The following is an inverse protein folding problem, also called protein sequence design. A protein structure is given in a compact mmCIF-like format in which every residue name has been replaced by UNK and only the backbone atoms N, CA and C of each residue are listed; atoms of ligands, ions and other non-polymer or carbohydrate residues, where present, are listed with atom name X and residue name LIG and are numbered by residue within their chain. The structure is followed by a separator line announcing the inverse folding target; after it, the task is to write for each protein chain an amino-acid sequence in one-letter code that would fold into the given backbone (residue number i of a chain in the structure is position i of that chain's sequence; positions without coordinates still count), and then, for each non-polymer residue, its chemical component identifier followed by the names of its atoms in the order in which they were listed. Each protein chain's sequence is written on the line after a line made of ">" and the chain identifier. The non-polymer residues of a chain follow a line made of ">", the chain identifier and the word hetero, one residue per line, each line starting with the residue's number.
data_IF_354890997362
#
_entry.id   IF_354890997362
#
_cell.length_a   1.000
_cell.length_b   1.000
_cell.length_c   1.000
_cell.angle_alpha   90.00
_cell.angle_beta   90.00
_cell.angle_gamma   90.00
#
_symmetry.space_group_name_H-M   'P 1'
#
loop_
_entity.id
_entity.type
_entity.pdbx_description
1 polymer ?
#
# COMPACT_ATOMS: atom_id res chain seq x y z
N UNK A 1 46.17 6.05 42.23
CA UNK A 1 45.37 5.15 41.58
C UNK A 1 45.57 5.19 40.37
N UNK A 2 46.28 3.85 39.37
CA UNK A 2 46.84 3.42 38.26
C UNK A 2 45.53 3.95 37.38
N UNK A 3 45.60 4.26 36.02
CA UNK A 3 44.28 4.41 35.05
C UNK A 3 44.43 3.33 34.32
N UNK A 4 43.85 2.10 34.25
CA UNK A 4 43.30 1.10 33.05
C UNK A 4 43.20 1.57 32.15
N UNK A 5 43.54 1.85 31.42
CA UNK A 5 43.16 2.13 29.69
C UNK A 5 43.13 1.24 28.92
N UNK A 6 41.98 -0.17 28.62
CA UNK A 6 41.69 -0.80 28.05
C UNK A 6 41.61 -0.75 26.53
N UNK A 7 42.41 -1.34 25.30
CA UNK A 7 42.69 -1.46 24.18
C UNK A 7 40.92 -1.79 23.86
N UNK A 8 40.24 -1.09 22.90
CA UNK A 8 39.03 -1.83 22.21
C UNK A 8 39.00 -2.73 21.12
N UNK A 9 39.48 -4.02 21.54
CA UNK A 9 39.63 -5.17 20.33
C UNK A 9 38.20 -5.76 20.18
N UNK A 10 37.39 -5.64 19.26
CA UNK A 10 36.42 -5.95 19.04
C UNK A 10 36.49 -7.62 18.39
N UNK A 11 35.86 -8.68 19.39
CA UNK A 11 36.19 -9.81 19.00
C UNK A 11 35.02 -10.59 18.48
N UNK A 12 35.28 -11.51 17.04
CA UNK A 12 34.26 -12.23 16.21
C UNK A 12 34.24 -13.09 17.40
N UNK A 13 32.57 -13.01 17.06
CA UNK A 13 31.69 -14.31 18.01
C UNK A 13 32.16 -15.69 17.92
N UNK A 14 32.64 -15.81 16.51
CA UNK A 14 33.23 -17.24 16.30
C UNK A 14 34.43 -17.80 17.45
N UNK A 15 35.44 -16.58 17.07
CA UNK A 15 36.67 -17.07 17.61
C UNK A 15 36.95 -17.05 19.18
N UNK A 16 35.92 -16.43 19.84
CA UNK A 16 35.87 -16.69 21.25
C UNK A 16 34.26 -16.44 21.86
N UNK A 17 33.78 -17.75 21.86
CA UNK A 17 32.30 -17.72 22.85
C UNK A 17 32.31 -17.56 24.04
N UNK A 18 33.40 -17.77 24.72
CA UNK A 18 33.23 -17.38 26.19
C UNK A 18 33.21 -15.55 26.44
N UNK A 19 33.19 -15.23 25.71
CA UNK A 19 32.98 -13.52 25.99
C UNK A 19 31.72 -13.04 25.64
N UNK A 20 30.54 -13.65 25.24
CA UNK A 20 29.40 -13.54 24.70
C UNK A 20 28.50 -13.63 26.07
N UNK A 21 28.93 -14.13 27.22
CA UNK A 21 28.37 -14.08 28.01
C UNK A 21 28.53 -12.95 29.24
N UNK A 22 29.81 -12.46 28.66
CA UNK A 22 30.13 -10.71 29.93
C UNK A 22 29.04 -9.51 29.17
N UNK A 23 28.73 -9.76 27.89
CA UNK A 23 27.98 -8.81 27.40
C UNK A 23 26.72 -8.59 27.75
N UNK A 24 25.85 -9.34 28.62
CA UNK A 24 24.09 -9.70 28.87
C UNK A 24 23.66 -8.75 29.21
N UNK A 25 23.66 -7.57 28.24
CA UNK A 25 23.40 -6.21 28.81
C UNK A 25 23.68 -4.74 27.69
N UNK A 26 23.88 -5.12 27.00
CA UNK A 26 23.80 -4.11 25.79
C UNK A 26 22.71 -4.45 24.46
N UNK A 27 22.16 -3.63 24.16
CA UNK A 27 21.12 -3.61 23.28
C UNK A 27 21.22 -4.56 22.12
N UNK A 28 20.95 -5.36 21.61
CA UNK A 28 21.23 -6.14 20.57
C UNK A 28 21.13 -5.44 19.04
N UNK A 29 20.65 -3.90 18.93
CA UNK A 29 20.49 -3.14 17.75
C UNK A 29 22.28 -2.66 17.07
N UNK A 30 23.37 -3.38 18.42
CA UNK A 30 24.65 -2.85 17.75
C UNK A 30 25.17 -3.97 16.93
N UNK A 31 24.72 -5.23 17.18
CA UNK A 31 25.43 -6.38 15.92
C UNK A 31 25.35 -6.01 14.26
N UNK A 32 26.33 -5.64 13.56
CA UNK A 32 26.42 -6.01 12.16
C UNK A 32 26.43 -7.56 11.78
N UNK A 33 25.46 -8.00 11.05
CA UNK A 33 25.51 -9.30 10.57
C UNK A 33 26.74 -9.16 9.56
N UNK A 34 27.30 -11.03 9.23
CA UNK A 34 28.65 -11.17 8.85
C UNK A 34 28.38 -10.87 7.35
N UNK A 35 27.17 -10.50 6.38
CA UNK A 35 26.78 -9.85 5.44
C UNK A 35 27.63 -8.53 5.14
N UNK A 36 26.82 -7.53 6.16
CA UNK A 36 26.94 -6.08 6.28
C UNK A 36 29.09 -5.98 6.89
N UNK A 37 29.41 -6.84 7.56
CA UNK A 37 30.91 -6.78 7.87
C UNK A 37 31.78 -6.57 6.88
N UNK A 38 31.22 -7.97 5.88
CA UNK A 38 31.73 -8.09 4.69
C UNK A 38 31.58 -7.27 3.58
N UNK A 39 30.68 -6.84 3.44
CA UNK A 39 30.31 -5.35 2.78
C UNK A 39 31.05 -4.20 2.98
N UNK A 40 31.30 -3.83 4.46
CA UNK A 40 32.18 -2.50 4.92
C UNK A 40 33.64 -2.63 4.69
N UNK A 41 33.89 -4.24 5.21
CA UNK A 41 35.44 -4.71 4.82
C UNK A 41 36.03 -4.84 2.99
N UNK A 42 34.89 -5.06 2.28
CA UNK A 42 34.59 -4.71 0.78
C UNK A 42 34.97 -3.22 0.31
N UNK A 43 34.13 -2.48 0.86
CA UNK A 43 34.22 -1.11 0.93
C UNK A 43 35.77 -0.35 1.19
N UNK A 44 36.11 -0.78 2.49
CA UNK A 44 37.50 -0.58 3.15
C UNK A 44 38.24 -1.21 2.32
N UNK A 45 38.30 -1.63 1.70
CA UNK A 45 39.20 -2.76 0.65
C UNK A 45 39.19 -1.93 -0.71
N UNK A 46 38.06 -1.84 -1.23
CA UNK A 46 37.78 -1.08 -2.27
C UNK A 46 38.28 1.07 -2.66
N UNK A 47 38.74 1.37 -1.21
CA UNK A 47 38.95 2.62 -0.72
C UNK A 47 40.44 2.72 -0.84
N UNK A 48 40.61 1.51 -0.46
CA UNK A 48 42.21 1.11 -0.61
C UNK A 48 42.87 1.00 -1.45
N UNK A 49 41.98 0.19 -2.55
CA UNK A 49 42.22 -0.60 -4.19
C UNK A 49 42.12 1.00 -4.88
N UNK A 50 41.51 1.65 -4.55
CA UNK A 50 41.03 3.12 -4.97
C UNK A 50 42.54 4.32 -4.78
N UNK A 51 42.64 4.12 -3.30
CA UNK A 51 43.94 4.70 -3.15
C UNK A 51 45.59 4.36 -3.45
N UNK A 52 45.66 2.53 -3.96
CA UNK A 52 46.70 2.26 -3.89
C UNK A 52 46.82 1.48 -5.33
N UNK A 53 45.47 1.79 -7.02
CA UNK A 53 45.65 0.86 -7.71
C UNK A 53 45.40 1.09 -8.63
N UNK A 54 44.44 2.92 -8.55
CA UNK A 54 44.72 3.16 -9.75
C UNK A 54 44.21 4.10 -10.47
N UNK A 55 44.23 5.90 -9.81
CA UNK A 55 43.79 6.73 -10.86
C UNK A 55 45.29 7.42 -11.36
N UNK A 56 44.60 7.10 -12.88
CA UNK A 56 45.34 7.26 -14.11
C UNK A 56 46.60 8.57 -14.11
N UNK A 57 46.36 9.38 -12.99
CA UNK A 57 47.02 10.78 -12.45
C UNK A 57 48.02 10.57 -11.31
N UNK A 58 48.34 9.13 -10.90
CA UNK A 58 49.46 9.20 -9.99
C UNK A 58 50.74 9.23 -10.91
N UNK A 59 51.82 9.51 -10.59
CA UNK A 59 52.95 10.22 -11.83
C UNK A 59 54.20 9.34 -10.88
N UNK A 60 54.05 8.81 -9.62
CA UNK A 60 54.98 8.18 -9.04
C UNK A 60 55.51 8.48 -7.46
N UNK A 61 56.37 8.42 -7.31
CA UNK A 61 57.63 8.47 -5.85
C UNK A 61 58.65 9.30 -6.83
N UNK A 62 59.59 10.52 -6.02
CA UNK A 62 60.29 11.40 -6.43
C UNK A 62 60.93 11.92 -4.75
N UNK A 63 61.98 11.62 -5.04
CA UNK A 63 63.19 12.02 -3.82
C UNK A 63 63.12 13.77 -3.40
N UNK A 64 62.63 14.39 -4.23
CA UNK A 64 62.42 16.15 -4.30
C UNK A 64 61.38 16.82 -5.26
N UNK A 65 60.48 17.85 -4.71
CA UNK A 65 60.26 18.47 -5.57
C UNK A 65 60.25 18.88 -7.19
N UNK A 66 62.17 19.20 -6.87
CA UNK A 66 63.06 19.59 -8.07
C UNK A 66 62.37 18.34 -9.05
N UNK A 67 62.51 17.30 -8.68
CA UNK A 67 62.63 15.69 -9.25
C UNK A 67 61.20 15.59 -10.15
N UNK A 68 59.94 15.78 -9.67
CA UNK A 68 58.89 15.84 -9.39
C UNK A 68 58.38 16.85 -10.79
N UNK A 69 58.60 18.03 -10.82
CA UNK A 69 59.00 19.18 -11.58
C UNK A 69 59.45 19.06 -12.66
N UNK A 70 60.96 18.72 -13.05
CA UNK A 70 61.37 17.97 -13.83
C UNK A 70 60.63 16.87 -14.69
N UNK A 71 60.48 16.10 -14.07
CA UNK A 71 59.36 14.83 -14.62
C UNK A 71 58.43 15.35 -15.46
N UNK A 72 57.32 15.94 -14.63
CA UNK A 72 56.28 16.17 -14.91
C UNK A 72 56.23 17.67 -14.64
N UNK A 73 56.74 18.90 -15.99
CA UNK A 73 56.23 19.89 -15.90
C UNK A 73 55.10 20.47 -15.98
N UNK A 74 54.52 19.72 -16.59
CA UNK A 74 52.44 19.89 -16.81
C UNK A 74 51.93 19.09 -16.81
N UNK A 75 51.74 18.44 -15.65
CA UNK A 75 50.83 17.17 -15.49
C UNK A 75 49.40 17.14 -16.01
N UNK A 76 48.24 16.45 -16.11
CA UNK A 76 47.05 16.76 -16.20
C UNK A 76 46.20 16.63 -14.65
N UNK A 77 45.30 17.98 -14.70
CA UNK A 77 44.88 18.45 -13.60
C UNK A 77 44.12 17.43 -12.81
N UNK A 78 44.79 17.33 -11.38
CA UNK A 78 44.31 16.24 -10.09
C UNK A 78 46.01 15.17 -10.24
N UNK A 79 46.37 15.22 -11.05
CA UNK A 79 47.59 14.26 -11.04
C UNK A 79 47.98 14.80 -9.85
N UNK A 80 48.68 13.53 -8.91
CA UNK A 80 49.66 13.35 -7.59
C UNK A 80 50.81 12.38 -7.52
N UNK A 81 51.48 13.05 -6.51
CA UNK A 81 52.89 12.56 -6.77
C UNK A 81 53.28 12.22 -4.77
N UNK A 82 53.86 11.10 -4.94
CA UNK A 82 54.51 11.40 -3.40
C UNK A 82 56.12 11.73 -3.51
N UNK A 83 56.26 12.58 -2.45
CA UNK A 83 58.10 13.40 -2.71
C UNK A 83 58.61 12.46 -1.39
N UNK A 84 59.23 11.67 -1.51
CA UNK A 84 59.99 10.79 -0.38
C UNK A 84 61.04 11.20 0.01
N UNK A 85 61.12 11.62 1.34
CA UNK A 85 62.09 12.95 1.60
C UNK A 85 62.93 12.10 2.66
N UNK A 86 64.24 11.39 2.07
CA UNK A 86 64.81 10.02 2.68
C UNK A 86 65.26 10.44 4.10
N UNK A 87 64.99 12.20 4.90
CA UNK A 87 65.21 12.30 5.86
C UNK A 87 64.62 12.87 6.64
N UNK A 88 63.14 12.96 6.51
CA UNK A 88 61.80 13.70 7.36
C UNK A 88 60.98 13.93 6.41
N UNK A 89 59.66 12.61 6.71
CA UNK A 89 58.16 12.76 6.13
C UNK A 89 57.92 12.69 5.09
N UNK A 90 56.95 11.91 4.12
CA UNK A 90 56.55 11.85 3.10
C UNK A 90 55.87 13.12 2.54
N UNK A 91 55.73 14.04 1.49
CA UNK A 91 55.02 14.74 1.10
C UNK A 91 54.03 14.67 -0.29
N UNK A 92 53.07 15.01 -0.43
CA UNK A 92 52.17 14.63 -1.17
C UNK A 92 51.80 16.04 -1.99
N UNK A 93 52.24 15.96 -3.37
CA UNK A 93 52.60 17.01 -4.30
C UNK A 93 51.07 16.73 -4.91
N UNK A 94 50.24 17.86 -5.04
CA UNK A 94 48.57 17.61 -5.73
C UNK A 94 48.85 18.91 -7.05
N UNK A 95 48.89 18.52 -8.56
CA UNK A 95 48.76 19.15 -9.22
C UNK A 95 47.20 20.10 -9.58
N UNK A 96 47.10 21.39 -9.33
CA UNK A 96 46.03 22.23 -9.52
C UNK A 96 46.09 23.36 -10.91
N UNK A 97 45.21 23.06 -11.55
CA UNK A 97 45.17 23.97 -12.93
C UNK A 97 44.69 25.01 -12.97
N UNK A 98 44.21 25.50 -11.82
CA UNK A 98 43.76 26.79 -11.26
C UNK A 98 45.16 28.02 -11.56
N UNK A 99 46.31 26.96 -10.60
CA UNK A 99 47.34 27.82 -9.77
C UNK A 99 48.68 27.78 -10.87
N UNK A 100 48.50 26.68 -11.51
CA UNK A 100 49.53 25.93 -12.45
C UNK A 100 50.71 25.41 -11.94
N UNK A 101 50.62 24.98 -10.63
CA UNK A 101 51.69 24.71 -9.40
C UNK A 101 51.43 23.51 -9.06
N UNK A 102 52.37 22.68 -8.35
CA UNK A 102 52.24 21.64 -7.22
C UNK A 102 51.54 22.17 -5.87
N UNK A 103 50.75 22.29 -5.29
CA UNK A 103 50.63 21.88 -3.93
C UNK A 103 51.22 20.93 -3.15
N UNK A 104 51.92 21.35 -2.30
CA UNK A 104 52.61 20.65 -1.27
C UNK A 104 52.10 20.54 -0.12
N UNK A 105 51.47 19.55 0.32
CA UNK A 105 51.07 19.01 1.72
C UNK A 105 52.02 18.61 2.40
N UNK A 106 53.01 19.54 3.20
CA UNK A 106 53.77 19.12 4.34
C UNK A 106 53.33 18.46 5.51
N UNK A 107 53.06 17.09 5.70
CA UNK A 107 52.21 16.37 6.94
C UNK A 107 53.21 15.59 7.53
N UNK A 108 53.29 15.75 8.81
CA UNK A 108 54.40 14.96 10.01
C UNK A 108 53.37 13.79 9.98
N UNK A 109 53.65 12.64 9.31
CA UNK A 109 52.43 11.58 9.19
C UNK A 109 52.03 11.54 7.10
N UNK A 110 53.06 10.78 6.48
CA UNK A 110 52.70 10.37 4.72
C UNK A 110 51.62 9.69 5.07
N UNK A 111 51.14 9.45 3.53
CA UNK A 111 50.09 8.40 2.85
C UNK A 111 49.69 7.26 3.76
N UNK A 112 50.43 6.94 4.25
CA UNK A 112 50.74 5.45 5.36
C UNK A 112 50.00 5.62 6.93
N UNK A 113 50.22 7.01 7.70
CA UNK A 113 49.64 7.04 9.19
C UNK A 113 47.84 7.44 8.61
N UNK A 114 46.95 6.09 8.23
CA UNK A 114 45.50 5.96 8.66
C UNK A 114 46.10 6.08 10.31
N UNK A 115 45.65 7.15 11.16
CA UNK A 115 45.29 7.11 12.39
C UNK A 115 44.83 5.39 12.54
N UNK A 116 46.03 5.30 13.71
CA UNK A 116 45.96 3.51 14.09
C UNK A 116 44.60 3.17 14.94
N UNK A 117 43.60 4.49 15.24
CA UNK A 117 42.50 3.95 15.44
C UNK A 117 41.74 4.74 14.49
N UNK A 118 40.59 4.14 13.67
CA UNK A 118 39.40 4.70 12.78
C UNK A 118 39.02 5.59 14.01
N UNK A 119 39.11 7.04 14.57
CA UNK A 119 38.39 7.51 15.51
C UNK A 119 38.07 8.35 15.06
N UNK A 120 36.50 8.89 15.56
CA UNK A 120 35.95 10.08 15.52
C UNK A 120 36.30 11.09 15.64
N UNK A 121 37.30 11.49 16.60
CA UNK A 121 38.33 12.59 16.85
C UNK A 121 39.24 12.71 15.66
N UNK A 122 39.96 11.90 14.38
CA UNK A 122 40.96 11.87 13.37
C UNK A 122 40.86 13.69 12.92
N UNK A 123 41.76 14.05 12.85
CA UNK A 123 42.14 15.58 12.64
C UNK A 123 42.30 15.27 10.99
N UNK A 124 42.29 13.89 10.49
CA UNK A 124 42.46 14.07 8.87
C UNK A 124 41.22 13.82 8.15
N UNK A 125 41.34 14.92 7.41
CA UNK A 125 40.18 15.53 6.70
C UNK A 125 39.72 14.70 5.33
N UNK A 126 40.63 13.48 5.12
CA UNK A 126 40.31 12.82 4.07
C UNK A 126 39.63 11.17 4.57
N UNK A 127 40.22 10.66 5.75
CA UNK A 127 40.03 9.75 6.21
C UNK A 127 38.47 9.94 6.81
N UNK A 128 38.36 11.19 7.14
CA UNK A 128 36.40 11.12 8.19
C UNK A 128 35.46 11.53 7.05
N UNK A 129 36.00 11.92 5.56
CA UNK A 129 35.27 11.96 4.31
C UNK A 129 35.22 10.38 4.00
N UNK A 130 35.82 9.35 4.06
CA UNK A 130 35.78 8.17 3.53
C UNK A 130 35.25 7.64 4.65
N UNK A 131 35.26 7.96 5.47
CA UNK A 131 34.35 7.20 6.71
C UNK A 131 32.81 7.69 6.62
N UNK A 132 32.31 8.94 6.41
CA UNK A 132 31.38 9.24 6.44
C UNK A 132 30.83 8.87 5.30
N UNK A 133 31.19 8.67 3.85
CA UNK A 133 30.60 8.12 2.69
C UNK A 133 30.17 6.61 3.43
N UNK A 134 31.38 5.90 3.83
CA UNK A 134 31.39 4.35 3.97
C UNK A 134 30.26 4.11 5.05
N UNK A 135 29.81 4.96 5.42
CA UNK A 135 29.00 4.89 6.69
C UNK A 135 27.56 5.53 6.11
N UNK A 136 27.63 6.33 5.51
CA UNK A 136 26.52 6.42 4.58
C UNK A 136 25.68 5.24 3.77
N UNK A 137 26.60 4.67 3.25
CA UNK A 137 26.73 3.48 2.34
C UNK A 137 25.82 2.16 3.43
N UNK A 138 26.10 2.39 4.39
CA UNK A 138 25.73 1.29 5.51
C UNK A 138 24.64 1.53 6.31
N UNK A 139 24.18 3.20 6.20
CA UNK A 139 22.99 3.54 6.97
C UNK A 139 21.70 3.02 6.29
N UNK A 140 20.94 1.93 6.74
CA UNK A 140 19.83 1.70 6.20
C UNK A 140 18.95 3.47 5.88
N UNK A 141 18.05 3.29 4.91
CA UNK A 141 17.69 4.35 4.37
C UNK A 141 16.41 4.52 5.49
N UNK A 142 15.94 5.90 5.71
CA UNK A 142 14.55 6.34 6.21
C UNK A 142 13.24 5.46 5.63
N UNK A 143 12.72 4.56 7.02
CA UNK A 143 11.30 4.30 6.58
C UNK A 143 10.67 5.36 6.04
N UNK A 144 9.77 5.55 5.08
CA UNK A 144 8.52 6.42 5.04
C UNK A 144 7.61 5.65 5.09
N UNK A 145 6.25 6.67 5.34
CA UNK A 145 5.18 5.89 5.40
C UNK A 145 4.34 6.29 4.24
N UNK A 146 3.73 5.49 3.28
CA UNK A 146 2.88 6.12 2.26
C UNK A 146 1.39 6.91 3.01
N UNK A 147 1.12 7.81 1.74
CA UNK A 147 0.12 8.72 2.33
C UNK A 147 -0.87 7.88 1.82
N UNK A 148 -2.31 7.87 2.29
CA UNK A 148 -3.69 7.37 2.07
C UNK A 148 -4.44 8.41 1.85
N UNK A 149 -5.55 7.60 0.92
CA UNK A 149 -6.71 8.67 1.08
C UNK A 149 -7.65 7.66 1.25
N UNK A 150 -8.94 8.14 2.10
CA UNK A 150 -10.21 7.95 2.60
C UNK A 150 -11.76 8.23 2.30
N UNK A 151 -12.90 7.40 1.70
CA UNK A 151 -13.88 8.16 1.29
C UNK A 151 -14.65 7.41 2.41
N UNK A 152 -15.36 8.29 2.73
CA UNK A 152 -16.49 8.34 3.72
C UNK A 152 -17.79 7.05 3.07
N UNK A 153 -18.31 6.32 4.03
CA UNK A 153 -18.80 4.96 3.38
C UNK A 153 -20.38 5.16 2.98
N UNK A 154 -20.30 4.72 1.57
CA UNK A 154 -22.26 4.73 1.29
C UNK A 154 -22.20 3.70 0.24
N UNK A 155 -21.09 2.25 0.68
CA UNK A 155 -21.40 1.25 0.63
C UNK A 155 -23.25 0.56 0.63
N UNK A 156 -23.76 0.48 0.08
CA UNK A 156 -25.11 -0.27 -0.22
C UNK A 156 -25.55 -1.05 -0.81
N UNK A 157 -26.66 -1.88 -0.75
CA UNK A 157 -27.82 -2.70 -2.03
C UNK A 157 -29.03 -2.14 -2.19
N UNK A 158 -29.16 -1.44 -2.86
CA UNK A 158 -30.78 -0.54 -3.14
C UNK A 158 -31.37 -1.74 -4.96
N UNK A 159 -32.57 -1.58 -4.28
CA UNK A 159 -33.40 -1.85 -5.68
C UNK A 159 -33.57 -1.10 -6.95
N UNK A 160 -33.35 -1.73 -7.93
CA UNK A 160 -33.36 -1.75 -9.25
C UNK A 160 -34.32 -0.41 -9.29
N UNK A 161 -33.66 0.46 -10.13
CA UNK A 161 -34.39 2.28 -10.34
C UNK A 161 -34.68 3.17 -8.68
N UNK A 162 -33.76 2.73 -8.26
CA UNK A 162 -34.14 3.24 -6.90
C UNK A 162 -33.53 4.99 -7.14
N UNK A 163 -33.61 6.26 -6.42
CA UNK A 163 -33.26 6.95 -6.90
C UNK A 163 -32.10 7.47 -5.10
N UNK A 164 -31.47 8.34 -5.10
CA UNK A 164 -30.79 8.41 -3.92
C UNK A 164 -30.63 9.92 -4.09
N UNK A 165 -31.05 10.61 -3.25
CA UNK A 165 -30.55 12.25 -2.90
C UNK A 165 -29.94 12.59 -1.63
N UNK A 166 -28.80 13.69 -2.28
CA UNK A 166 -28.07 13.95 -0.77
C UNK A 166 -27.17 12.76 -0.32
N UNK A 167 -26.48 12.05 -1.28
CA UNK A 167 -24.91 11.16 -1.26
C UNK A 167 -23.86 12.05 -0.71
N UNK A 168 -23.65 12.09 0.32
CA UNK A 168 -22.62 12.61 1.02
C UNK A 168 -21.15 12.10 1.02
N UNK A 169 -20.16 12.48 0.09
CA UNK A 169 -18.83 11.81 0.10
C UNK A 169 -17.68 12.63 0.78
N UNK A 170 -17.30 12.61 2.16
CA UNK A 170 -16.19 13.46 2.45
C UNK A 170 -14.72 12.67 1.92
N UNK A 171 -13.58 12.96 1.05
CA UNK A 171 -12.35 12.61 0.80
C UNK A 171 -11.07 12.95 2.30
N UNK A 172 -10.92 11.97 2.82
CA UNK A 172 -10.27 12.70 3.75
C UNK A 172 -8.34 11.77 3.11
N UNK A 173 -7.87 12.48 3.16
CA UNK A 173 -6.28 12.67 3.00
C UNK A 173 -5.60 12.18 4.03
N UNK A 174 -5.06 11.42 4.55
CA UNK A 174 -3.87 11.17 5.44
C UNK A 174 -2.50 11.49 4.77
N UNK A 175 -1.48 12.41 5.40
CA UNK A 175 -0.40 12.61 4.86
C UNK A 175 0.77 11.40 4.97
N UNK A 176 0.97 11.23 6.27
CA UNK A 176 1.76 10.36 6.60
C UNK A 176 3.39 10.99 6.17
N UNK A 177 4.50 10.40 5.64
CA UNK A 177 5.16 11.47 5.19
C UNK A 177 5.43 11.80 3.60
N UNK A 178 4.12 11.91 2.62
CA UNK A 178 3.40 12.59 1.57
C UNK A 178 3.88 14.17 2.15
N UNK A 179 3.47 14.66 0.83
CA UNK A 179 3.76 16.67 0.77
C UNK A 179 2.55 16.59 0.88
N UNK A 180 1.97 18.00 1.03
CA UNK A 180 0.44 18.21 1.37
C UNK A 180 -0.22 18.31 0.23
N UNK A 181 -1.60 17.64 0.40
CA UNK A 181 -2.59 17.40 -0.69
C UNK A 181 -2.77 18.87 -1.55
N UNK A 182 -2.89 18.61 -2.68
CA UNK A 182 -2.62 20.06 -3.76
C UNK A 182 -4.13 19.95 -4.30
N UNK A 183 -5.09 18.59 -4.40
CA UNK A 183 -6.62 18.89 -5.55
C UNK A 183 -7.38 17.63 -4.79
N UNK A 184 -8.09 17.44 -4.76
CA UNK A 184 -8.86 16.49 -4.85
C UNK A 184 -9.88 16.24 -6.07
N UNK A 185 -10.42 14.42 -6.23
CA UNK A 185 -10.98 14.54 -7.43
C UNK A 185 -12.00 13.17 -6.59
N UNK A 186 -13.42 13.48 -6.66
CA UNK A 186 -14.88 12.36 -6.76
C UNK A 186 -14.61 11.79 -7.86
N UNK A 187 -14.75 10.36 -8.15
CA UNK A 187 -14.61 9.40 -9.39
C UNK A 187 -15.45 8.75 -9.13
N UNK A 188 -16.85 8.86 -10.43
CA UNK A 188 -18.03 7.50 -10.36
C UNK A 188 -17.80 6.95 -11.60
N UNK A 189 -17.90 5.52 -11.54
CA UNK A 189 -17.05 4.37 -12.37
C UNK A 189 -15.75 5.17 -13.03
N UNK A 190 -14.86 5.55 -12.74
CA UNK A 190 -13.52 5.92 -12.95
C UNK A 190 -13.50 7.60 -13.95
N UNK A 191 -14.95 7.95 -14.14
CA UNK A 191 -14.82 9.70 -14.40
C UNK A 191 -15.12 10.20 -13.70
N UNK A 192 -14.09 11.37 -13.46
CA UNK A 192 -13.87 12.59 -12.57
C UNK A 192 -15.45 13.51 -12.99
N UNK A 193 -16.29 13.56 -11.50
CA UNK A 193 -17.69 14.30 -11.36
C UNK A 193 -17.48 15.58 -10.59
N UNK A 194 -16.16 15.27 -9.85
CA UNK A 194 -16.27 16.76 -8.83
C UNK A 194 -14.50 16.96 -8.44
N UNK A 195 -14.15 18.10 -7.80
CA UNK A 195 -12.53 18.43 -7.83
C UNK A 195 -12.79 18.80 -6.29
N UNK A 196 -13.52 18.68 -5.59
CA UNK A 196 -13.43 19.03 -3.97
C UNK A 196 -13.65 18.24 -2.87
N UNK A 197 -13.42 18.51 -1.57
CA UNK A 197 -13.35 17.21 -0.80
C UNK A 197 -14.17 16.43 -0.07
N UNK A 198 -15.40 17.92 -0.10
CA UNK A 198 -16.50 17.86 0.21
C UNK A 198 -17.27 17.68 -0.74
N UNK A 199 -18.47 16.48 -1.07
CA UNK A 199 -19.27 16.00 -2.28
C UNK A 199 -20.74 15.77 -1.64
N UNK A 200 -21.86 16.46 -2.49
CA UNK A 200 -23.03 15.56 -2.38
C UNK A 200 -23.81 15.97 -3.36
N UNK A 201 -23.87 14.75 -3.91
CA UNK A 201 -24.28 14.33 -5.24
C UNK A 201 -25.54 13.14 -5.27
N UNK A 202 -26.43 13.17 -5.98
CA UNK A 202 -27.60 12.49 -6.57
C UNK A 202 -27.15 11.41 -7.36
N UNK A 203 -28.18 10.27 -7.51
CA UNK A 203 -28.11 9.57 -8.40
C UNK A 203 -29.35 8.92 -8.59
N UNK A 204 -29.88 9.20 -10.08
CA UNK A 204 -31.25 8.71 -9.91
C UNK A 204 -31.26 7.51 -11.05
N UNK A 205 -32.56 6.99 -11.01
CA UNK A 205 -32.89 5.47 -11.44
C UNK A 205 -31.39 4.41 -11.86
N UNK A 206 -30.76 4.25 -10.44
CA UNK A 206 -30.07 3.47 -10.48
C UNK A 206 -30.08 1.93 -10.90
N UNK A 207 -29.92 1.34 -12.24
CA UNK A 207 -30.12 0.35 -12.64
C UNK A 207 -28.89 -0.69 -12.52
N UNK A 208 -27.60 0.06 -12.73
CA UNK A 208 -26.77 -0.73 -13.03
C UNK A 208 -25.15 -0.66 -11.76
N UNK A 209 -24.37 -1.03 -11.03
CA UNK A 209 -23.71 -1.09 -10.35
C UNK A 209 -22.68 0.03 -10.56
N UNK A 210 -23.14 1.04 -9.82
CA UNK A 210 -22.24 2.35 -9.50
C UNK A 210 -20.73 1.96 -8.42
N UNK A 211 -19.36 2.71 -8.61
CA UNK A 211 -18.55 2.75 -8.29
C UNK A 211 -17.85 4.49 -7.88
N UNK A 212 -17.70 4.58 -6.46
CA UNK A 212 -16.79 5.94 -6.54
C UNK A 212 -16.12 5.32 -5.51
N UNK A 213 -14.84 6.52 -5.89
CA UNK A 213 -13.44 6.48 -5.47
C UNK A 213 -13.18 8.20 -5.38
N UNK A 214 -12.71 8.37 -3.79
CA UNK A 214 -11.60 9.79 -3.78
C UNK A 214 -10.24 9.39 -4.12
N UNK A 215 -9.83 10.39 -5.12
CA UNK A 215 -8.06 10.27 -5.43
C UNK A 215 -7.93 11.96 -5.13
N UNK A 216 -6.75 11.99 -4.25
CA UNK A 216 -5.95 13.41 -3.69
C UNK A 216 -4.63 12.92 -4.04
N UNK A 217 -4.70 14.41 -5.49
CA UNK A 217 -3.27 14.67 -5.26
C UNK A 217 -2.28 15.34 -4.63
N UNK A 218 -1.41 14.87 -4.40
CA UNK A 218 -0.17 15.44 -3.50
C UNK A 218 0.82 15.76 -3.52
N UNK A 219 2.09 16.82 -3.41
CA UNK A 219 3.48 17.07 -3.64
C UNK A 219 4.11 15.98 -2.95
N UNK A 220 5.48 16.41 -3.35
CA UNK A 220 6.82 15.67 -2.52
C UNK A 220 6.80 15.30 -1.16
N UNK A 221 7.06 14.81 -0.57
CA UNK A 221 7.31 14.90 1.12
C UNK A 221 8.01 15.67 1.33
N UNK A 222 8.69 15.56 2.91
CA UNK A 222 9.78 16.27 3.30
C UNK A 222 11.03 15.42 3.08
N UNK A 223 12.24 15.20 3.07
CA UNK A 223 13.11 14.63 3.00
C UNK A 223 13.98 14.40 4.63
N UNK A 224 13.86 12.91 5.04
CA UNK A 224 13.96 12.93 6.43
C UNK A 224 15.69 12.73 6.54
N UNK A 225 15.78 12.70 8.01
CA UNK A 225 17.35 12.25 8.25
C UNK A 225 17.49 10.71 8.64
N UNK A 226 18.49 9.59 7.94
CA UNK A 226 19.06 8.84 8.44
C UNK A 226 19.16 8.64 9.59
N UNK A 227 19.59 7.37 10.13
CA UNK A 227 20.49 6.98 11.56
C UNK A 227 21.27 7.72 12.14
N UNK A 228 22.50 8.75 11.22
CA UNK A 228 23.56 10.04 11.73
C UNK A 228 22.70 10.88 11.91
N UNK A 229 21.77 11.20 11.30
CA UNK A 229 21.13 12.88 11.68
C UNK A 229 21.08 13.67 10.18
N UNK A 230 21.14 12.96 9.28
CA UNK A 230 21.86 13.36 8.16
C UNK A 230 20.82 13.19 7.45
N UNK A 231 20.65 14.16 6.23
CA UNK A 231 19.59 14.45 5.35
C UNK A 231 19.55 13.23 4.21
N UNK A 232 18.80 12.19 4.04
CA UNK A 232 18.75 11.01 3.02
C UNK A 232 17.41 11.47 2.21
N UNK A 233 17.48 11.42 0.78
CA UNK A 233 16.07 11.42 -0.18
C UNK A 233 15.89 10.04 -0.28
N UNK A 234 16.84 9.12 0.07
CA UNK A 234 16.22 7.79 -0.45
C UNK A 234 15.17 6.96 0.13
N UNK A 235 14.24 7.07 -0.79
CA UNK A 235 12.65 6.12 -0.01
C UNK A 235 12.06 7.70 -0.22
N UNK A 236 12.38 8.68 -0.68
CA UNK A 236 11.59 10.10 -0.67
C UNK A 236 10.27 10.07 -1.52
N UNK A 237 8.89 10.25 -0.70
CA UNK A 237 7.93 9.81 -1.31
C UNK A 237 7.68 11.12 -2.44
N UNK A 238 7.68 10.44 -3.61
CA UNK A 238 7.37 12.01 -4.98
C UNK A 238 5.88 12.15 -5.18
N UNK A 239 5.89 13.25 -5.79
CA UNK A 239 4.86 13.85 -5.84
C UNK A 239 3.67 12.81 -6.91
N UNK A 240 2.06 12.90 -6.80
CA UNK A 240 1.53 11.42 -7.18
C UNK A 240 -0.08 12.07 -6.77
N UNK A 241 -0.42 10.76 -6.57
CA UNK A 241 -1.92 11.07 -6.57
C UNK A 241 -2.46 9.24 -5.44
N UNK A 242 -2.77 9.40 -4.37
CA UNK A 242 -3.38 8.60 -4.12
C UNK A 242 -4.86 8.19 -4.27
N UNK A 243 -5.21 7.30 -4.15
CA UNK A 243 -6.61 6.60 -4.29
C UNK A 243 -7.34 5.82 -2.76
N UNK A 244 -8.73 6.41 -3.07
CA UNK A 244 -9.48 5.25 -1.80
C UNK A 244 -9.72 4.04 -2.28
N UNK A 245 -10.07 3.68 -1.35
CA UNK A 245 -11.06 1.91 -1.72
C UNK A 245 -12.27 2.38 -2.21
N UNK A 246 -12.59 2.04 -3.64
CA UNK A 246 -13.73 1.78 -4.21
C UNK A 246 -15.50 1.47 -2.42
N UNK A 247 -16.17 2.61 -3.06
CA UNK A 247 -17.09 2.49 -2.73
C UNK A 247 -18.11 2.23 -3.35
N UNK A 248 -19.49 1.46 -2.58
CA UNK A 248 -19.94 0.42 -4.31
C UNK A 248 -22.04 1.06 -3.68
N UNK A 249 -22.61 0.94 -5.04
CA UNK A 249 -24.26 0.77 -4.50
C UNK A 249 -24.11 -0.30 -5.56
N UNK A 250 -24.89 -0.96 -5.15
CA UNK A 250 -25.30 -2.52 -5.77
C UNK A 250 -26.50 -2.60 -5.93
N UNK A 251 -27.06 -2.06 -7.02
CA UNK A 251 -28.97 -2.22 -7.39
C UNK A 251 -29.33 -4.06 -7.67
N UNK A 252 -30.31 -4.04 -7.09
CA UNK A 252 -30.96 -5.41 -7.01
C UNK A 252 -32.44 -5.53 -7.23
N UNK A 253 -32.77 -6.79 -8.10
CA UNK A 253 -34.30 -7.00 -8.19
C UNK A 253 -34.56 -7.56 -6.91
N UNK A 254 -35.80 -7.46 -5.97
CA UNK A 254 -36.63 -8.20 -5.49
C UNK A 254 -37.65 -9.22 -5.68
N UNK A 255 -37.93 -10.07 -4.99
CA UNK A 255 -38.38 -11.11 -5.09
C UNK A 255 -39.69 -10.87 -3.86
N UNK A 256 -40.88 -11.01 -4.64
CA UNK A 256 -42.27 -10.51 -3.93
C UNK A 256 -43.00 -11.85 -3.32
N UNK A 257 -43.31 -12.48 -2.23
CA UNK A 257 -44.16 -13.36 -1.71
C UNK A 257 -45.29 -13.53 -0.95
N UNK A 258 -46.48 -14.04 -1.01
CA UNK A 258 -46.89 -14.75 0.16
C UNK A 258 -48.37 -14.76 -0.37
N UNK A 259 -49.41 -14.54 0.73
CA UNK A 259 -51.35 -14.44 0.59
C UNK A 259 -51.49 -13.51 0.07
N UNK A 260 -52.85 -13.81 -0.62
CA UNK A 260 -53.58 -12.29 -1.47
C UNK A 260 -54.78 -13.57 -2.21
N UNK A 261 -56.15 -12.88 -1.76
CA UNK A 261 -57.26 -13.04 -1.97
C UNK A 261 -57.17 -13.87 -3.78
N UNK A 262 -56.64 -13.14 -4.85
CA UNK A 262 -56.51 -13.13 -6.09
C UNK A 262 -55.02 -13.87 -6.88
N UNK A 263 -55.21 -13.88 -7.86
CA UNK A 263 -53.73 -13.72 -8.83
C UNK A 263 -53.36 -12.21 -8.56
N UNK A 264 -52.24 -11.93 -8.84
CA UNK A 264 -51.46 -10.85 -8.83
C UNK A 264 -51.29 -10.76 -10.33
N UNK A 265 -52.50 -9.43 -10.67
CA UNK A 265 -53.11 -9.07 -12.51
C UNK A 265 -51.76 -7.62 -12.45
N UNK A 266 -51.34 -7.03 -11.48
CA UNK A 266 -50.41 -6.10 -12.33
C UNK A 266 -49.08 -5.67 -11.22
N UNK A 267 -48.16 -4.92 -11.31
CA UNK A 267 -47.15 -4.87 -10.61
C UNK A 267 -47.46 -4.21 -9.17
N UNK A 268 -48.53 -3.10 -9.23
CA UNK A 268 -48.66 -3.00 -8.00
C UNK A 268 -49.48 -3.94 -6.91
N UNK A 269 -50.35 -5.11 -7.65
CA UNK A 269 -50.64 -6.26 -6.46
C UNK A 269 -49.64 -7.00 -6.32
N UNK A 270 -48.59 -7.29 -6.99
CA UNK A 270 -47.35 -8.00 -6.95
C UNK A 270 -46.76 -7.68 -5.84
N UNK A 271 -46.42 -6.15 -5.77
CA UNK A 271 -45.54 -5.52 -4.92
C UNK A 271 -46.24 -5.26 -4.00
N UNK A 272 -47.39 -5.32 -3.30
CA UNK A 272 -48.59 -5.71 -1.93
C UNK A 272 -48.50 -7.30 -1.60
N UNK A 273 -47.84 -7.92 -2.03
CA UNK A 273 -47.47 -9.22 -1.50
C UNK A 273 -46.96 -8.80 -0.29
N UNK A 274 -47.56 -9.44 1.11
CA UNK A 274 -46.71 -9.16 2.53
C UNK A 274 -45.18 -9.14 2.76
N UNK A 275 -44.63 -10.17 2.19
CA UNK A 275 -43.18 -10.30 2.08
C UNK A 275 -42.52 -9.76 0.99
N UNK A 276 -41.10 -9.28 0.84
CA UNK A 276 -40.15 -8.97 -0.03
C UNK A 276 -38.84 -9.36 0.69
N UNK A 277 -38.19 -10.09 -0.29
CA UNK A 277 -36.80 -10.25 -0.08
C UNK A 277 -35.66 -10.23 -1.42
N UNK A 278 -34.35 -9.88 -1.42
CA UNK A 278 -33.66 -9.49 -2.69
C UNK A 278 -33.69 -11.06 -3.30
N UNK A 279 -33.54 -10.88 -4.46
CA UNK A 279 -33.59 -12.21 -5.42
C UNK A 279 -32.85 -12.89 -5.81
N UNK A 280 -31.37 -12.57 -5.32
CA UNK A 280 -30.27 -13.22 -5.14
C UNK A 280 -29.92 -14.07 -3.88
N UNK A 281 -30.81 -13.68 -2.54
CA UNK A 281 -30.90 -14.65 -2.09
C UNK A 281 -31.16 -15.76 -2.38
N UNK A 282 -30.71 -16.89 -2.30
CA UNK A 282 -30.92 -18.17 -2.65
C UNK A 282 -31.88 -19.21 -1.98
N UNK A 283 -32.19 -18.27 -0.41
CA UNK A 283 -33.16 -18.97 0.03
C UNK A 283 -34.07 -18.24 0.70
N UNK A 284 -35.55 -18.16 0.86
CA UNK A 284 -36.21 -16.76 1.33
C UNK A 284 -37.71 -17.61 1.45
N UNK A 285 -37.95 -17.28 3.17
CA UNK A 285 -39.54 -17.93 4.02
C UNK A 285 -40.52 -16.76 4.17
N UNK A 286 -41.69 -17.49 4.25
CA UNK A 286 -42.85 -16.71 4.47
C UNK A 286 -43.80 -17.43 5.31
N UNK A 287 -44.57 -17.08 6.02
CA UNK A 287 -45.71 -17.74 6.85
C UNK A 287 -46.91 -17.26 5.85
N UNK A 288 -47.80 -18.50 6.11
CA UNK A 288 -48.77 -18.53 5.04
C UNK A 288 -50.10 -17.95 5.60
N UNK A 289 -50.23 -17.36 7.16
CA UNK A 289 -51.48 -16.93 7.78
C UNK A 289 -52.88 -18.28 7.55
N UNK A 290 -53.65 -18.54 8.66
CA UNK A 290 -54.45 -18.82 9.28
C UNK A 290 -56.03 -19.29 8.11
N UNK A 291 -55.89 -17.96 7.27
CA UNK A 291 -57.24 -18.54 6.13
C UNK A 291 -56.73 -18.53 4.74
N UNK A 292 -55.49 -18.03 4.62
CA UNK A 292 -54.63 -18.33 3.15
C UNK A 292 -54.62 -19.27 2.23
N UNK A 293 -55.74 -19.58 1.08
CA UNK A 293 -55.54 -20.70 0.48
C UNK A 293 -54.72 -20.88 -0.81
N UNK A 294 -54.34 -19.66 -1.21
CA UNK A 294 -53.80 -18.95 -2.23
C UNK A 294 -52.56 -18.03 -1.65
N UNK A 295 -51.38 -19.07 -2.77
CA UNK A 295 -49.96 -18.12 -2.08
C UNK A 295 -49.02 -18.05 -3.56
N UNK A 296 -48.93 -17.10 -3.54
CA UNK A 296 -47.72 -16.32 -4.67
C UNK A 296 -46.40 -15.74 -4.27
N UNK A 297 -45.66 -16.38 -5.69
CA UNK A 297 -44.52 -15.88 -5.55
C UNK A 297 -44.28 -15.49 -6.64
N UNK A 298 -43.55 -13.98 -7.19
CA UNK A 298 -43.10 -12.97 -8.03
C UNK A 298 -41.47 -12.74 -7.75
N UNK A 299 -40.80 -13.19 -9.05
CA UNK A 299 -39.56 -13.64 -9.13
C UNK A 299 -39.21 -12.88 -10.32
N UNK A 300 -37.67 -12.13 -10.37
CA UNK A 300 -37.46 -11.77 -11.36
C UNK A 300 -36.64 -13.25 -12.86
N UNK A 301 -36.76 -13.11 -14.34
CA UNK A 301 -37.00 -14.10 -15.26
C UNK A 301 -35.78 -14.53 -14.98
N UNK A 302 -34.75 -13.88 -14.64
CA UNK A 302 -33.61 -15.10 -14.75
C UNK A 302 -33.08 -15.98 -13.04
N UNK A 303 -34.40 -16.19 -12.59
CA UNK A 303 -34.39 -16.89 -11.32
C UNK A 303 -35.54 -17.98 -12.05
N UNK A 304 -35.04 -18.96 -11.18
CA UNK A 304 -36.56 -20.17 -10.96
C UNK A 304 -36.69 -21.06 -9.15
N UNK A 305 -37.60 -21.18 -9.42
CA UNK A 305 -37.81 -22.45 -8.00
C UNK A 305 -37.58 -23.31 -8.04
N UNK A 306 -36.33 -23.90 -7.48
CA UNK A 306 -35.82 -25.21 -7.47
C UNK A 306 -36.10 -25.81 -6.42
N UNK A 307 -36.84 -25.58 -5.29
CA UNK A 307 -37.72 -26.35 -4.29
C UNK A 307 -38.56 -25.19 -3.38
N UNK A 308 -39.47 -26.02 -2.82
CA UNK A 308 -40.40 -25.14 -1.62
C UNK A 308 -40.60 -26.62 -0.42
N UNK A 309 -40.29 -26.00 0.59
CA UNK A 309 -40.15 -26.90 2.05
C UNK A 309 -41.27 -26.17 2.96
N UNK A 310 -42.30 -26.80 3.07
CA UNK A 310 -43.44 -26.96 3.99
C UNK A 310 -42.61 -27.09 5.47
N UNK A 311 -42.10 -25.90 6.15
CA UNK A 311 -41.32 -26.53 7.51
C UNK A 311 -41.87 -26.60 8.27
N UNK A 312 -43.02 -26.62 8.59
CA UNK A 312 -44.52 -26.63 9.88
C UNK A 312 -44.69 -28.40 9.60
N UNK A 313 -44.98 -28.47 7.78
CA UNK A 313 -45.02 -29.98 7.74
C UNK A 313 -43.94 -30.93 7.33
N UNK A 314 -42.73 -31.11 8.73
CA UNK A 314 -41.73 -31.99 9.10
C UNK A 314 -40.62 -31.40 7.62
N UNK A 315 -41.25 -30.42 6.82
CA UNK A 315 -40.08 -29.85 5.76
C UNK A 315 -40.39 -30.64 4.40
N UNK A 316 -41.54 -30.90 4.37
CA UNK A 316 -42.69 -31.77 3.07
C UNK A 316 -42.15 -31.05 1.75
N UNK A 317 -41.01 -31.24 1.01
CA UNK A 317 -41.14 -31.13 -0.54
C UNK A 317 -42.43 -31.35 -1.47
N UNK A 318 -42.86 -29.66 -1.53
CA UNK A 318 -44.14 -29.36 -2.03
C UNK A 318 -43.97 -28.26 -3.49
N UNK A 319 -42.56 -28.76 -3.81
CA UNK A 319 -42.11 -27.72 -4.92
C UNK A 319 -42.95 -27.98 -6.47
N UNK A 320 -43.39 -29.34 -6.55
CA UNK A 320 -44.67 -29.67 -7.53
C UNK A 320 -46.11 -28.83 -7.57
N UNK A 321 -46.27 -28.18 -5.90
CA UNK A 321 -47.59 -27.47 -5.59
C UNK A 321 -47.43 -26.26 -6.60
N UNK A 322 -46.45 -25.26 -6.48
CA UNK A 322 -45.99 -23.92 -7.21
C UNK A 322 -46.28 -24.33 -8.73
N UNK A 323 -47.37 -24.23 -9.14
CA UNK A 323 -47.16 -24.00 -10.89
C UNK A 323 -47.02 -22.59 -11.11
N UNK A 324 -46.01 -22.57 -12.36
CA UNK A 324 -45.88 -21.64 -13.16
C UNK A 324 -47.00 -20.81 -14.29
N UNK A 325 -47.46 -19.68 -13.13
CA UNK A 325 -49.01 -19.87 -14.12
C UNK A 325 -48.41 -18.35 -15.30
N UNK A 326 -47.28 -17.22 -15.39
CA UNK A 326 -46.92 -16.53 -15.83
C UNK A 326 -45.67 -16.42 -15.99
N UNK A 327 -44.62 -16.67 -17.29
CA UNK A 327 -43.55 -16.91 -17.35
C UNK A 327 -42.86 -15.93 -17.86
N UNK A 328 -43.89 -14.48 -18.50
CA UNK A 328 -43.37 -13.49 -18.82
C UNK A 328 -44.19 -12.23 -17.93
N UNK A 329 -45.13 -12.60 -16.83
CA UNK A 329 -45.32 -11.28 -15.61
C UNK A 329 -44.31 -9.58 -15.75
N UNK A 330 -45.37 -8.96 -16.11
CA UNK A 330 -45.05 -7.37 -16.24
C UNK A 330 -44.43 -7.18 -14.81
N UNK A 331 -42.92 -6.74 -14.48
CA UNK A 331 -43.20 -5.87 -13.25
C UNK A 331 -43.04 -4.79 -13.25
N UNK A 332 -42.57 -3.52 -12.78
CA UNK A 332 -41.58 -2.49 -12.65
C UNK A 332 -40.77 -2.55 -11.13
N UNK A 333 -39.46 -1.56 -11.51
CA UNK A 333 -38.77 -1.61 -10.61
C UNK A 333 -38.98 -0.35 -9.61
N UNK A 334 -38.24 0.06 -8.77
CA UNK A 334 -38.63 1.45 -8.00
C UNK A 334 -38.52 2.20 -8.75
N UNK A 335 -38.11 2.52 -9.85
CA UNK A 335 -37.98 3.39 -11.22
C UNK A 335 -39.36 3.95 -11.60
N UNK A 336 -40.07 2.75 -11.31
CA UNK A 336 -41.01 2.67 -12.60
C UNK A 336 -40.86 1.77 -14.31
N UNK A 337 -39.69 1.31 -13.93
CA UNK A 337 -39.00 0.29 -15.40
C UNK A 337 -39.64 -0.57 -15.45
N UNK A 338 -40.13 -0.76 -16.51
CA UNK A 338 -41.10 -2.54 -16.71
C UNK A 338 -39.59 -3.69 -16.91
N UNK A 339 -39.91 -4.58 -16.17
CA UNK A 339 -39.09 -5.80 -16.28
C UNK A 339 -39.61 -6.71 -16.32
N UNK A 340 -39.41 -8.16 -16.86
CA UNK A 340 -39.82 -9.15 -17.15
C UNK A 340 -39.60 -10.40 -15.60
N UNK A 341 -40.60 -10.77 -15.44
CA UNK A 341 -40.78 -11.26 -13.96
C UNK A 341 -41.66 -12.95 -14.24
N UNK A 342 -41.00 -14.26 -13.32
CA UNK A 342 -42.34 -15.33 -13.34
C UNK A 342 -43.06 -15.17 -12.19
N UNK A 343 -44.63 -15.24 -12.57
CA UNK A 343 -45.32 -15.33 -11.61
C UNK A 343 -45.79 -17.01 -10.74
N UNK A 344 -45.16 -17.45 -10.09
CA UNK A 344 -45.62 -18.93 -9.72
C UNK A 344 -47.02 -18.75 -8.41
N UNK A 345 -48.31 -19.78 -8.63
CA UNK A 345 -49.01 -20.03 -8.13
C UNK A 345 -49.27 -21.20 -6.67
N UNK A 346 -49.26 -21.29 -6.12
CA UNK A 346 -49.90 -22.30 -5.20
C UNK A 346 -51.20 -22.53 -4.43
N UNK A 347 -52.30 -23.02 -5.06
CA UNK A 347 -53.84 -22.83 -3.88
C UNK A 347 -53.87 -24.69 -3.32
N UNK A 348 -54.59 -24.88 -2.37
CA UNK A 348 -55.31 -25.42 -1.73
C UNK A 348 -56.35 -25.22 -1.40
N UNK A 349 -57.39 -26.50 -0.96
CA UNK A 349 -58.64 -26.65 -0.57
C UNK A 349 -58.28 -25.97 0.69
N UNK A 350 -57.85 -26.86 1.46
CA UNK A 350 -57.50 -26.08 3.07
C UNK A 350 -56.83 -25.37 3.59
N UNK A 351 -56.96 -24.19 4.54
CA UNK A 351 -56.08 -23.17 4.35
C UNK A 351 -54.87 -24.02 5.49
N UNK A 352 -53.60 -23.00 6.13
CA UNK A 352 -52.88 -23.61 6.61
C UNK A 352 -53.00 -23.35 8.07
N UNK A 353 -52.72 -24.13 9.08
CA UNK A 353 -52.77 -23.39 10.38
C UNK A 353 -51.68 -22.06 10.61
N UNK A 354 -52.02 -21.34 11.90
CA UNK A 354 -51.85 -20.00 11.68
C UNK A 354 -49.94 -19.91 12.07
N UNK A 355 -49.57 -20.85 11.89
CA UNK A 355 -47.95 -20.43 11.38
C UNK A 355 -47.24 -21.71 10.51
N UNK A 356 -48.04 -22.01 9.63
CA UNK A 356 -47.07 -22.31 8.82
C UNK A 356 -46.43 -21.73 7.72
N UNK A 357 -44.90 -22.18 7.62
CA UNK A 357 -43.59 -21.38 6.99
C UNK A 357 -43.59 -22.34 5.77
N UNK A 358 -43.42 -21.33 4.77
CA UNK A 358 -42.66 -21.83 3.21
C UNK A 358 -41.46 -21.30 3.68
N UNK A 359 -40.28 -21.96 3.07
CA UNK A 359 -39.17 -22.01 2.42
C UNK A 359 -38.85 -21.98 0.90
N UNK A 360 -38.60 -21.49 0.31
CA UNK A 360 -38.26 -20.96 -0.85
C UNK A 360 -37.06 -21.29 -1.13
N UNK A 361 -36.38 -22.06 -1.84
CA UNK A 361 -34.92 -21.89 -2.72
C UNK A 361 -34.84 -21.57 -4.29
N UNK A 362 -34.23 -20.51 -4.02
CA UNK A 362 -34.34 -20.10 -5.82
C UNK A 362 -32.43 -20.51 -6.20
N UNK A 363 -33.09 -20.63 -7.91
CA UNK A 363 -31.76 -20.70 -8.70
C UNK A 363 -31.56 -19.73 -10.04
N UNK A 364 -30.62 -20.21 -10.34
CA UNK A 364 -30.90 -19.61 -11.66
C UNK A 364 -31.32 -20.30 -13.00
N UNK A 365 -31.91 -19.63 -13.51
CA UNK A 365 -32.67 -19.91 -14.64
C UNK A 365 -32.29 -20.72 -16.24
#
# INVERSE_FOLDING_TARGET
>A
MPTVVFPLSIVDKEDHPELVEQFQGVDPKYYYSAAEWNLLRNAINALHTMISTGNSKYLGDFTTTDALIAAYPDPEPGSRANIVNLEANDDLALWDENDEQWFIFEGAGGFGTVDAELSTESTNPLQNAAITEALLLLTPAPDYDAPMANLTSVTQTVEMGTSLANLTFNITYYQYDGGPATGYKLLRNGVEISTVQNNTISEDNITEVIQFQGAVAHNVGEVQNNILGLPDSTGLIQAGTVYSVFRTITPKYKAFMGMADAIPSTPAAARALPYSSWADNDSISFVTDQEATQFYVVIPAGRVITLVEDLSNLGADITSTYVLVDAAFTMEDNGGNEYTAKLYERTQAVPYDEYATHKITLGNA
#
